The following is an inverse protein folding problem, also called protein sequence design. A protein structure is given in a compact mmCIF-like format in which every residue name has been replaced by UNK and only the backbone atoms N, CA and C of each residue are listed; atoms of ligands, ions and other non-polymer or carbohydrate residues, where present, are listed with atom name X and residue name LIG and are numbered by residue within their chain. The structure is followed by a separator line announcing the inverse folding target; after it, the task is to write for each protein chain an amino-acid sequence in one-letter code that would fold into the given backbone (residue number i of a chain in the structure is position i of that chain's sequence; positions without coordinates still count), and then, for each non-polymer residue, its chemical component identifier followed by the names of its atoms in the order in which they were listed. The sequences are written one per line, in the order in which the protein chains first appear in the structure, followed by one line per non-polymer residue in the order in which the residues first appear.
data_IF_515896171180
#
_entry.id   IF_515896171180
#
_cell.length_a   1.000
_cell.length_b   1.000
_cell.length_c   1.000
_cell.angle_alpha   90.00
_cell.angle_beta   90.00
_cell.angle_gamma   90.00
#
_symmetry.space_group_name_H-M   'P 1'
#
loop_
_entity.id
_entity.type
_entity.pdbx_description
1 polymer ?
#
# COMPACT_ATOMS: atom_id res chain seq x y z
N UNK A 1 8.85 -95.47 40.03
CA UNK A 1 7.37 -94.29 39.76
C UNK A 1 8.07 -92.73 39.59
N UNK A 2 8.33 -92.22 38.63
CA UNK A 2 8.91 -91.48 38.71
C UNK A 2 8.76 -90.60 36.95
N UNK A 3 7.61 -89.74 36.55
CA UNK A 3 7.47 -89.58 35.22
C UNK A 3 8.22 -88.48 35.19
N UNK A 4 9.10 -88.78 33.59
CA UNK A 4 9.61 -87.20 33.30
C UNK A 4 8.75 -86.76 32.65
N UNK A 5 8.58 -85.63 32.82
CA UNK A 5 8.07 -84.08 31.71
C UNK A 5 9.28 -83.59 31.03
N UNK A 6 9.05 -84.00 29.81
CA UNK A 6 10.01 -83.18 28.89
C UNK A 6 9.79 -82.01 28.41
N UNK A 7 10.06 -81.01 28.70
CA UNK A 7 9.79 -79.32 28.15
C UNK A 7 10.49 -79.41 27.26
N UNK A 8 10.20 -78.93 25.86
CA UNK A 8 10.38 -78.21 24.62
C UNK A 8 10.44 -77.19 25.06
N UNK A 9 11.50 -76.69 24.41
CA UNK A 9 11.79 -75.36 24.50
C UNK A 9 11.29 -74.63 23.45
N UNK A 10 10.69 -73.96 23.27
CA UNK A 10 10.39 -73.32 21.70
C UNK A 10 10.66 -72.01 21.91
N UNK A 11 11.87 -71.92 20.77
CA UNK A 11 12.48 -70.47 20.95
C UNK A 11 11.88 -69.57 20.00
N UNK A 12 11.38 -68.70 20.27
CA UNK A 12 11.29 -68.00 19.49
C UNK A 12 12.14 -66.73 19.19
N UNK A 13 12.47 -66.95 17.40
CA UNK A 13 13.27 -66.10 16.87
C UNK A 13 12.42 -64.96 16.80
N UNK A 14 12.63 -63.37 17.45
CA UNK A 14 12.07 -62.22 17.35
C UNK A 14 12.90 -61.88 16.46
N UNK A 15 12.53 -61.82 15.17
CA UNK A 15 13.03 -60.74 13.95
C UNK A 15 12.82 -59.64 14.28
N UNK A 16 13.72 -58.57 15.17
CA UNK A 16 13.23 -56.97 14.78
C UNK A 16 13.41 -56.54 13.74
N UNK A 17 12.43 -56.40 12.70
CA UNK A 17 12.62 -55.67 11.88
C UNK A 17 12.57 -54.29 12.24
N UNK A 18 14.02 -53.76 12.07
CA UNK A 18 14.27 -52.10 11.87
C UNK A 18 13.77 -51.30 10.93
N UNK A 19 12.35 -50.72 11.08
CA UNK A 19 11.51 -49.98 10.32
C UNK A 19 12.74 -48.65 10.59
N UNK A 20 14.10 -48.78 9.46
CA UNK A 20 14.72 -47.00 8.86
C UNK A 20 13.29 -46.64 8.90
N UNK A 21 12.76 -45.76 9.72
CA UNK A 21 12.40 -44.40 9.31
C UNK A 21 13.04 -43.36 8.95
N UNK A 22 13.21 -43.69 7.69
CA UNK A 22 13.78 -42.34 7.08
C UNK A 22 12.78 -41.24 7.01
N UNK A 23 13.10 -40.39 8.30
CA UNK A 23 12.35 -39.33 8.71
C UNK A 23 12.90 -38.57 7.50
N UNK A 24 12.47 -38.29 6.37
CA UNK A 24 13.14 -37.11 5.69
C UNK A 24 12.55 -35.91 6.52
N UNK A 25 13.33 -35.08 7.16
CA UNK A 25 13.43 -33.87 7.32
C UNK A 25 13.20 -32.84 6.02
N UNK A 26 11.61 -33.19 6.18
CA UNK A 26 10.59 -32.16 4.67
C UNK A 26 11.81 -30.63 5.65
N UNK A 27 12.16 -29.96 5.54
CA UNK A 27 13.49 -28.96 5.15
C UNK A 27 11.82 -28.17 4.88
N UNK A 28 11.58 -27.53 5.68
CA UNK A 28 10.68 -26.13 5.77
C UNK A 28 11.02 -25.51 4.94
N UNK A 29 10.51 -25.40 3.63
CA UNK A 29 11.34 -24.37 2.74
C UNK A 29 11.28 -23.13 3.53
N UNK A 30 12.32 -22.41 3.55
CA UNK A 30 12.28 -20.66 4.13
C UNK A 30 11.58 -20.39 3.64
N UNK A 31 10.82 -19.80 4.16
CA UNK A 31 9.58 -19.20 3.08
C UNK A 31 10.22 -17.60 2.81
N UNK A 32 10.13 -16.99 1.48
CA UNK A 32 11.24 -16.00 1.01
C UNK A 32 10.40 -14.69 1.75
N UNK A 33 11.20 -13.77 2.45
CA UNK A 33 11.02 -12.94 2.59
C UNK A 33 10.16 -11.83 1.80
N UNK A 34 9.46 -10.43 1.46
CA UNK A 34 9.11 -10.02 0.67
C UNK A 34 10.32 -9.23 -0.12
N UNK A 35 11.77 -8.91 0.98
CA UNK A 35 12.70 -8.17 0.63
C UNK A 35 13.31 -9.27 -0.42
N UNK A 36 13.48 -10.53 -0.40
CA UNK A 36 14.33 -11.42 -1.26
C UNK A 36 13.62 -11.57 -2.82
N UNK A 37 12.31 -11.20 -2.66
CA UNK A 37 11.70 -11.64 -3.81
C UNK A 37 12.29 -10.73 -5.08
N UNK A 38 12.18 -10.86 -6.24
CA UNK A 38 13.18 -10.72 -7.35
C UNK A 38 12.60 -9.17 -7.92
N UNK A 39 13.07 -8.42 -7.80
CA UNK A 39 12.99 -6.70 -8.30
C UNK A 39 13.00 -6.92 -9.77
N UNK A 40 11.90 -6.35 -10.34
CA UNK A 40 11.89 -6.16 -11.96
C UNK A 40 13.30 -5.84 -12.92
N UNK A 41 13.95 -6.21 -13.38
CA UNK A 41 15.37 -6.22 -14.62
C UNK A 41 14.57 -4.96 -14.99
N UNK A 42 13.48 -4.75 -15.22
CA UNK A 42 13.00 -3.84 -16.24
C UNK A 42 13.56 -2.23 -15.70
N UNK A 43 14.16 -1.73 -14.42
CA UNK A 43 13.91 -0.93 -13.93
C UNK A 43 15.06 0.60 -14.69
N UNK A 44 15.64 0.06 -16.08
CA UNK A 44 16.51 0.98 -16.22
C UNK A 44 16.16 2.07 -17.29
N UNK A 45 14.77 2.05 -17.56
CA UNK A 45 14.97 3.14 -18.43
C UNK A 45 14.15 4.68 -18.05
N UNK A 46 14.67 5.86 -18.67
CA UNK A 46 14.13 6.78 -18.34
C UNK A 46 12.90 7.01 -18.70
N UNK A 47 12.03 8.41 -17.89
CA UNK A 47 10.85 8.56 -18.37
C UNK A 47 9.47 7.82 -17.69
N UNK A 48 8.44 7.82 -17.34
CA UNK A 48 6.97 7.20 -16.90
C UNK A 48 6.72 6.28 -17.56
N UNK A 49 6.53 5.33 -16.32
CA UNK A 49 6.11 3.83 -16.72
C UNK A 49 4.79 3.92 -18.16
N UNK A 50 3.68 4.70 -17.12
CA UNK A 50 2.80 5.30 -17.84
C UNK A 50 2.24 6.39 -17.84
N UNK A 51 1.54 6.59 -18.56
CA UNK A 51 0.97 8.04 -19.10
C UNK A 51 -0.23 7.89 -19.35
N UNK A 52 -1.02 9.25 -18.34
CA UNK A 52 -2.25 9.57 -18.57
C UNK A 52 -2.78 10.78 -19.25
N UNK A 53 -2.91 10.80 -20.13
CA UNK A 53 -3.41 12.22 -21.35
C UNK A 53 -3.48 13.55 -20.28
N UNK A 54 -3.22 14.62 -21.44
CA UNK A 54 -3.99 16.20 -20.30
C UNK A 54 -5.14 16.30 -19.94
N UNK A 55 -5.88 16.12 -19.16
CA UNK A 55 -7.19 16.50 -19.21
C UNK A 55 -7.67 17.90 -19.84
N UNK A 56 -8.91 18.16 -20.28
CA UNK A 56 -9.95 19.31 -20.83
C UNK A 56 -9.45 20.56 -19.84
N UNK A 57 -9.80 19.90 -18.56
CA UNK A 57 -10.02 20.81 -17.74
C UNK A 57 -8.88 20.23 -16.77
N UNK A 58 -9.33 20.95 -15.04
CA UNK A 58 -8.22 20.75 -13.86
C UNK A 58 -7.71 19.61 -14.09
N UNK A 59 -6.67 19.06 -13.43
CA UNK A 59 -6.19 17.36 -13.67
C UNK A 59 -6.74 17.17 -12.12
N UNK A 60 -7.60 16.17 -11.94
CA UNK A 60 -8.02 15.66 -10.32
C UNK A 60 -6.75 14.39 -10.21
N UNK A 61 -6.74 14.04 -8.86
CA UNK A 61 -5.60 12.87 -8.90
C UNK A 61 -6.65 12.56 -7.39
N UNK A 62 -6.99 11.36 -6.98
CA UNK A 62 -7.19 10.93 -5.55
C UNK A 62 -6.25 10.04 -4.89
N UNK A 63 -6.19 10.04 -4.15
CA UNK A 63 -4.98 9.26 -2.98
C UNK A 63 -5.65 8.45 -1.73
N UNK A 64 -5.39 7.22 -1.52
CA UNK A 64 -5.84 6.59 -0.30
C UNK A 64 -5.45 5.14 -0.06
N UNK A 65 -5.53 4.87 0.93
CA UNK A 65 -5.00 2.77 1.36
C UNK A 65 -5.44 2.20 2.12
N UNK A 66 -5.42 1.26 2.30
CA UNK A 66 -5.68 0.14 3.30
C UNK A 66 -7.35 -0.09 3.41
N UNK A 67 -7.69 -0.47 1.85
CA UNK A 67 -9.36 -1.10 1.52
C UNK A 67 -9.14 -2.12 1.92
N UNK A 68 -8.52 -3.19 2.01
CA UNK A 68 -8.54 -4.61 2.25
C UNK A 68 -9.60 -5.29 2.10
N UNK A 69 -9.88 -4.94 0.76
CA UNK A 69 -11.25 -6.09 0.26
C UNK A 69 -10.74 -7.40 0.21
N UNK A 70 -11.90 -7.97 1.18
CA UNK A 70 -11.71 -9.46 1.25
C UNK A 70 -13.38 -9.63 1.51
N UNK A 71 -13.71 -11.22 2.00
CA UNK A 71 -15.17 -11.37 2.13
C UNK A 71 -15.73 -10.35 2.83
N UNK A 72 -17.37 -9.89 2.40
CA UNK A 72 -18.24 -8.97 2.72
C UNK A 72 -18.60 -8.71 4.86
N UNK A 73 -18.58 -10.42 4.94
CA UNK A 73 -19.23 -10.71 6.14
C UNK A 73 -17.87 -10.90 6.83
N UNK A 74 -16.59 -10.53 6.69
CA UNK A 74 -15.64 -10.56 7.30
C UNK A 74 -15.60 -8.92 7.81
N UNK A 75 -16.29 -8.58 8.88
CA UNK A 75 -16.86 -7.02 9.44
C UNK A 75 -15.78 -6.50 10.60
N UNK A 76 -15.50 -7.92 10.92
CA UNK A 76 -13.75 -8.07 11.89
C UNK A 76 -12.63 -7.16 11.99
N UNK A 77 -12.58 -6.88 10.49
CA UNK A 77 -11.00 -6.21 10.10
C UNK A 77 -10.98 -5.65 9.00
N UNK A 78 -12.26 -5.15 8.67
CA UNK A 78 -12.90 -3.95 7.49
C UNK A 78 -14.23 -3.73 7.67
N UNK A 79 -14.74 -2.40 7.14
CA UNK A 79 -15.55 -2.17 6.92
C UNK A 79 -16.24 -2.29 5.68
N UNK A 80 -16.66 -3.51 4.60
CA UNK A 80 -17.22 -2.94 3.69
C UNK A 80 -18.55 -2.39 3.33
N UNK A 81 -18.92 -1.88 4.24
CA UNK A 81 -19.93 -0.36 3.99
C UNK A 81 -18.98 0.41 3.43
N UNK A 82 -18.58 0.94 4.23
CA UNK A 82 -17.49 2.32 4.31
C UNK A 82 -16.38 2.06 2.85
N UNK A 83 -16.39 0.88 2.70
CA UNK A 83 -15.06 0.50 1.56
C UNK A 83 -16.43 0.77 0.31
N UNK A 84 -17.17 0.14 0.17
CA UNK A 84 -18.57 0.62 -1.07
C UNK A 84 -18.58 1.72 -1.06
N UNK A 85 -19.05 2.74 -0.18
CA UNK A 85 -19.43 3.94 -0.18
C UNK A 85 -18.26 5.30 -0.58
N UNK A 86 -17.34 4.51 -0.14
CA UNK A 86 -15.68 5.07 -0.70
C UNK A 86 -15.66 5.00 -2.28
N UNK A 87 -15.71 3.70 -2.56
CA UNK A 87 -16.12 3.64 -4.23
C UNK A 87 -16.27 3.96 -4.96
N UNK A 88 -17.92 4.19 -4.83
CA UNK A 88 -19.14 4.73 -5.01
C UNK A 88 -19.05 6.36 -5.89
N UNK A 89 -18.16 7.07 -4.07
CA UNK A 89 -17.86 8.53 -4.35
C UNK A 89 -16.82 8.78 -4.94
N UNK A 90 -15.69 8.29 -4.95
CA UNK A 90 -14.72 7.97 -6.03
C UNK A 90 -14.61 8.21 -7.70
N UNK A 91 -15.95 7.24 -7.52
CA UNK A 91 -16.48 7.07 -9.19
C UNK A 91 -17.23 7.96 -9.12
N UNK A 92 -17.83 8.71 -8.92
CA UNK A 92 -18.67 9.73 -9.00
C UNK A 92 -17.87 11.34 -8.94
N UNK A 93 -16.45 11.34 -8.29
CA UNK A 93 -16.02 12.12 -8.45
C UNK A 93 -15.07 12.25 -9.97
N UNK A 94 -15.31 11.31 -10.45
CA UNK A 94 -14.30 11.03 -12.06
C UNK A 94 -13.14 11.84 -12.08
N UNK A 95 -12.30 11.00 -11.01
CA UNK A 95 -10.62 12.03 -11.22
C UNK A 95 -9.52 11.13 -12.40
N UNK A 96 -9.01 12.03 -12.75
CA UNK A 96 -8.09 11.25 -13.87
C UNK A 96 -7.20 10.10 -13.40
N UNK A 97 -6.91 10.12 -12.48
CA UNK A 97 -6.68 8.95 -11.57
C UNK A 97 -6.63 8.60 -10.43
N UNK A 98 -6.67 7.55 -9.66
CA UNK A 98 -6.82 7.14 -8.53
C UNK A 98 -5.03 6.30 -8.44
N UNK A 99 -4.90 6.86 -6.82
CA UNK A 99 -3.08 5.97 -5.90
C UNK A 99 -3.72 5.40 -4.87
N UNK A 100 -3.10 4.41 -4.94
CA UNK A 100 -4.38 3.34 -4.26
C UNK A 100 -2.56 3.36 -2.86
N UNK A 101 -2.64 3.60 -1.75
CA UNK A 101 -1.42 3.61 -1.05
C UNK A 101 -1.24 1.88 -0.54
N UNK A 102 -1.56 1.15 -1.48
CA UNK A 102 -0.91 -0.63 -0.72
C UNK A 102 -2.14 -1.17 0.29
N UNK A 103 -2.27 -1.99 0.44
CA UNK A 103 -3.28 -3.12 1.42
C UNK A 103 -4.64 -3.32 0.57
N UNK A 104 -4.43 -3.12 -0.83
CA UNK A 104 -5.44 -3.28 -1.30
C UNK A 104 -6.63 -4.55 -1.13
N UNK A 105 -6.09 -6.12 -1.04
CA UNK A 105 -6.60 -6.95 -0.27
C UNK A 105 -6.75 -7.02 1.03
N UNK A 106 -7.25 -7.82 1.88
CA UNK A 106 -6.74 -8.12 2.64
C UNK A 106 -5.66 -9.32 3.08
N UNK A 107 -5.85 -10.06 1.91
CA UNK A 107 -4.30 -11.40 2.29
C UNK A 107 -4.29 -11.57 0.64
N UNK A 108 -2.85 -11.31 0.21
CA UNK A 108 -2.67 -11.40 -1.18
C UNK A 108 -2.17 -12.74 -1.34
N UNK A 109 -2.17 -13.72 -0.63
CA UNK A 109 -2.82 -15.22 -1.27
C UNK A 109 -3.86 -15.41 -1.42
N UNK A 110 -4.71 -14.82 -0.85
CA UNK A 110 -6.10 -15.28 -1.21
C UNK A 110 -6.61 -14.97 -2.42
N UNK A 111 -7.10 -15.71 -3.84
CA UNK A 111 -7.40 -15.11 -4.90
C UNK A 111 -9.18 -14.50 -4.64
N UNK A 112 -9.49 -14.38 -3.67
CA UNK A 112 -11.00 -14.36 -3.71
C UNK A 112 -10.91 -12.80 -3.14
N UNK A 113 -10.05 -12.02 -2.85
CA UNK A 113 -9.86 -10.74 -2.17
C UNK A 113 -9.78 -9.94 -3.45
N UNK A 114 -9.27 -10.67 -4.20
CA UNK A 114 -8.87 -9.84 -5.71
C UNK A 114 -10.08 -9.95 -6.29
N UNK A 115 -10.85 -10.95 -6.07
CA UNK A 115 -11.97 -10.89 -7.02
C UNK A 115 -13.02 -9.97 -6.28
N UNK A 116 -13.26 -9.92 -4.95
CA UNK A 116 -13.84 -8.80 -4.44
C UNK A 116 -13.74 -7.32 -4.84
N UNK A 117 -12.28 -7.22 -4.87
CA UNK A 117 -11.89 -5.88 -5.57
C UNK A 117 -12.60 -5.55 -6.87
N UNK A 118 -12.19 -6.82 -7.51
CA UNK A 118 -12.93 -6.08 -8.84
C UNK A 118 -14.78 -6.36 -9.06
N UNK A 119 -14.78 -6.97 -8.25
CA UNK A 119 -16.41 -7.05 -7.82
C UNK A 119 -17.07 -5.51 -7.26
N UNK A 120 -16.14 -5.17 -6.34
CA UNK A 120 -16.76 -3.86 -5.91
C UNK A 120 -16.23 -2.41 -6.63
N UNK A 121 -15.39 -2.31 -6.99
CA UNK A 121 -14.41 -1.60 -8.11
C UNK A 121 -15.04 -1.37 -9.04
N UNK A 122 -16.12 -2.42 -9.51
CA UNK A 122 -17.07 -2.00 -10.78
C UNK A 122 -17.44 -0.87 -11.12
N UNK A 123 -17.70 -0.18 -10.17
CA UNK A 123 -18.20 1.67 -10.87
C UNK A 123 -17.18 2.37 -11.47
N UNK A 124 -15.84 1.88 -11.30
CA UNK A 124 -14.70 2.69 -11.47
C UNK A 124 -13.99 2.12 -13.17
N UNK A 125 -14.36 1.00 -13.23
CA UNK A 125 -13.88 0.85 -14.89
C UNK A 125 -15.40 1.13 -15.66
N UNK A 126 -16.88 1.00 -14.94
CA UNK A 126 -17.37 1.66 -16.04
C UNK A 126 -17.17 3.25 -15.86
N UNK A 127 -16.24 4.08 -15.31
CA UNK A 127 -16.27 5.43 -15.28
C UNK A 127 -14.71 5.46 -15.97
N UNK A 128 -14.05 4.65 -16.83
CA UNK A 128 -13.02 4.07 -17.04
C UNK A 128 -12.12 4.98 -16.30
N UNK A 129 -11.92 4.72 -14.97
CA UNK A 129 -11.13 5.72 -14.10
C UNK A 129 -9.51 5.01 -13.87
N UNK A 130 -8.55 5.46 -14.32
CA UNK A 130 -6.93 4.83 -14.23
C UNK A 130 -6.96 4.69 -12.72
N UNK A 131 -6.33 3.39 -12.57
CA UNK A 131 -6.07 3.62 -10.55
C UNK A 131 -4.57 2.46 -11.14
N UNK A 132 -3.93 3.21 -10.10
CA UNK A 132 -2.02 2.66 -9.68
C UNK A 132 -2.55 2.45 -8.06
N UNK A 133 -2.49 1.28 -8.00
CA UNK A 133 -1.32 0.61 -6.82
C UNK A 133 -0.20 0.54 -6.28
N UNK A 134 -0.15 0.93 -5.04
CA UNK A 134 1.53 0.52 -4.55
C UNK A 134 1.51 -0.94 -3.78
N UNK A 135 2.35 -1.49 -3.79
CA UNK A 135 2.45 -2.85 -2.76
C UNK A 135 2.26 -2.56 -0.95
N UNK A 136 1.58 -2.84 -0.27
CA UNK A 136 1.32 -2.61 1.02
C UNK A 136 1.45 -4.09 1.24
N UNK A 137 2.06 -4.68 3.22
CA UNK A 137 2.17 -5.70 3.60
C UNK A 137 1.36 -6.51 3.44
N UNK A 138 0.35 -6.38 3.28
CA UNK A 138 -1.00 -7.14 2.77
C UNK A 138 -1.11 -7.55 1.36
N UNK A 139 -0.82 -7.35 0.85
CA UNK A 139 0.10 -7.90 -0.47
C UNK A 139 0.69 -8.90 -0.42
N UNK A 140 1.45 -9.05 0.94
CA UNK A 140 2.73 -10.08 0.55
C UNK A 140 2.03 -10.95 2.03
N UNK A 141 0.70 -11.11 2.54
CA UNK A 141 0.61 -12.40 3.15
C UNK A 141 0.13 -13.67 2.91
N UNK A 142 0.15 -14.33 3.55
CA UNK A 142 0.42 -15.70 2.98
C UNK A 142 1.62 -16.26 2.51
N UNK A 143 1.89 -16.71 1.12
CA UNK A 143 3.48 -17.28 0.95
C UNK A 143 3.48 -15.77 -0.02
N UNK A 144 4.56 -14.91 0.15
CA UNK A 144 5.01 -13.62 -0.60
C UNK A 144 4.98 -13.91 -2.18
N UNK A 145 6.12 -15.31 -2.65
CA UNK A 145 5.67 -15.60 -4.06
C UNK A 145 4.52 -15.57 -4.56
N UNK A 146 3.40 -16.24 -4.01
CA UNK A 146 2.42 -16.24 -4.62
C UNK A 146 1.54 -15.42 -4.37
N UNK A 147 1.90 -14.40 -3.35
CA UNK A 147 0.58 -13.68 -3.51
C UNK A 147 1.41 -12.23 -4.37
N UNK A 148 2.61 -11.97 -4.73
CA UNK A 148 3.02 -11.69 -5.79
C UNK A 148 2.23 -11.55 -7.17
N UNK A 149 2.47 -13.21 -7.60
CA UNK A 149 1.72 -13.65 -8.66
C UNK A 149 0.41 -13.41 -8.67
N UNK A 150 -0.68 -13.45 -7.76
CA UNK A 150 -1.87 -12.77 -7.70
C UNK A 150 -2.02 -11.38 -7.55
N UNK A 151 -1.33 -10.57 -7.08
CA UNK A 151 -1.41 -9.09 -7.54
C UNK A 151 -1.03 -9.22 -8.81
N UNK A 152 -0.04 -9.84 -9.87
CA UNK A 152 0.43 -9.31 -10.54
C UNK A 152 -1.27 -9.98 -11.73
N UNK A 153 -1.21 -10.82 -11.51
CA UNK A 153 -3.18 -11.07 -11.87
C UNK A 153 -4.13 -9.79 -11.99
N UNK A 154 -4.21 -9.65 -10.71
CA UNK A 154 -5.40 -8.45 -10.61
C UNK A 154 -4.68 -7.24 -11.18
N UNK A 155 -3.68 -6.90 -11.20
CA UNK A 155 -3.28 -5.83 -11.84
C UNK A 155 -2.53 -6.00 -13.28
N UNK A 156 -2.44 -6.86 -14.14
CA UNK A 156 -1.56 -7.25 -15.16
C UNK A 156 -0.93 -6.16 -15.76
N UNK A 157 -1.13 -4.74 -16.09
CA UNK A 157 -0.30 -3.41 -16.40
C UNK A 157 0.76 -3.41 -15.09
N UNK A 158 0.69 -3.87 -14.46
CA UNK A 158 2.14 -4.28 -13.19
C UNK A 158 2.85 -5.22 -13.58
N UNK A 159 2.69 -6.44 -14.04
CA UNK A 159 3.21 -7.35 -14.65
C UNK A 159 4.87 -6.85 -14.37
N UNK A 160 5.47 -7.68 -13.62
CA UNK A 160 6.95 -7.86 -13.40
C UNK A 160 7.12 -6.11 -13.06
N UNK A 161 7.05 -5.91 -12.17
CA UNK A 161 7.03 -4.39 -11.54
C UNK A 161 6.87 -4.11 -10.11
N UNK A 162 7.53 -3.81 -9.24
CA UNK A 162 7.03 -3.80 -7.99
C UNK A 162 7.00 -2.24 -7.27
N UNK A 163 7.56 -1.30 -8.66
CA UNK A 163 7.33 0.32 -8.24
C UNK A 163 7.29 0.68 -9.76
N UNK A 164 6.66 1.68 -9.86
CA UNK A 164 6.72 2.24 -11.23
C UNK A 164 6.55 3.86 -11.33
N UNK A 165 6.68 4.22 -12.06
CA UNK A 165 5.89 5.96 -12.14
C UNK A 165 5.19 6.18 -12.70
N UNK A 166 3.95 7.48 -12.72
CA UNK A 166 3.09 7.61 -13.79
C UNK A 166 3.02 9.08 -14.19
N UNK A 167 2.97 9.56 -15.19
CA UNK A 167 3.08 10.84 -15.57
C UNK A 167 1.47 11.52 -16.16
N UNK A 168 0.83 11.99 -15.33
CA UNK A 168 -0.50 12.81 -15.18
C UNK A 168 -0.52 14.13 -15.81
N UNK A 169 -1.21 14.26 -17.06
CA UNK A 169 -0.67 15.67 -18.04
C UNK A 169 0.70 15.82 -18.27
N UNK A 170 1.18 16.95 -18.37
CA UNK A 170 2.57 18.02 -18.31
C UNK A 170 3.17 17.93 -16.72
N UNK A 171 2.21 18.22 -15.53
CA UNK A 171 2.73 19.04 -14.70
C UNK A 171 2.98 17.92 -13.53
N UNK A 172 1.92 16.96 -13.40
CA UNK A 172 2.08 15.97 -11.92
C UNK A 172 3.21 14.41 -12.26
N UNK A 173 3.89 14.38 -11.60
CA UNK A 173 4.72 13.07 -11.98
C UNK A 173 4.66 12.11 -10.62
N UNK A 174 3.93 10.94 -10.81
CA UNK A 174 3.81 10.10 -9.86
C UNK A 174 4.91 8.75 -9.48
N UNK A 175 5.04 8.71 -8.51
CA UNK A 175 5.83 7.39 -8.20
C UNK A 175 5.13 6.40 -7.41
N UNK A 176 4.84 4.96 -7.64
CA UNK A 176 4.42 4.38 -6.51
C UNK A 176 5.43 3.34 -6.38
N UNK A 177 5.93 3.49 -4.99
CA UNK A 177 7.13 2.76 -4.34
C UNK A 177 6.61 1.37 -3.51
N UNK A 178 7.52 0.08 -3.73
CA UNK A 178 7.42 -0.71 -2.56
C UNK A 178 8.19 -0.68 -1.51
N UNK A 179 7.63 -0.26 -0.39
CA UNK A 179 7.67 -0.06 1.11
C UNK A 179 8.64 -1.32 1.81
N UNK A 180 8.23 -2.03 1.15
CA UNK A 180 8.57 -3.94 1.50
C UNK A 180 10.27 -4.35 1.01
N UNK A 181 10.17 -3.29 -0.18
CA UNK A 181 11.70 -3.52 -0.09
C UNK A 181 12.71 -2.60 -0.04
N UNK A 182 14.15 -2.75 0.02
CA UNK A 182 14.76 -1.78 0.26
C UNK A 182 14.58 -0.63 -0.31
N UNK A 183 14.63 1.01 0.72
CA UNK A 183 14.28 1.78 0.32
C UNK A 183 16.24 2.79 1.01
N UNK A 184 17.06 1.87 1.32
CA UNK A 184 18.12 2.04 1.81
C UNK A 184 18.98 2.91 0.74
N UNK A 185 19.95 3.77 1.70
CA UNK A 185 20.85 4.15 0.41
C UNK A 185 21.41 3.46 -0.64
N UNK A 186 21.89 2.86 -1.87
CA UNK A 186 22.26 2.57 -2.61
C UNK A 186 22.01 1.10 -2.95
N UNK A 187 20.36 1.06 -2.71
CA UNK A 187 19.74 0.06 -2.94
C UNK A 187 18.90 0.24 -4.54
N UNK A 188 18.36 -0.58 -5.25
CA UNK A 188 18.19 -0.99 -6.74
C UNK A 188 17.14 0.55 -6.91
N UNK A 189 15.56 0.20 -6.04
CA UNK A 189 14.65 1.34 -5.38
C UNK A 189 14.97 2.54 -5.34
N UNK A 190 16.24 2.74 -4.43
CA UNK A 190 16.73 4.27 -4.09
C UNK A 190 17.43 4.95 -5.14
N UNK A 191 18.04 4.08 -5.75
CA UNK A 191 19.03 4.45 -6.98
C UNK A 191 17.89 4.53 -8.54
N UNK A 192 16.75 4.11 -8.82
CA UNK A 192 15.71 4.53 -9.44
C UNK A 192 15.31 5.73 -9.00
N UNK A 193 14.65 5.92 -7.89
CA UNK A 193 14.06 6.85 -7.44
C UNK A 193 15.13 8.67 -7.44
N UNK A 194 16.45 8.31 -7.52
CA UNK A 194 17.23 8.93 -7.77
C UNK A 194 17.13 9.40 -9.14
N UNK A 195 17.05 8.01 -10.43
CA UNK A 195 17.28 8.56 -11.74
C UNK A 195 16.04 9.25 -12.18
N UNK A 196 14.81 8.46 -11.89
CA UNK A 196 13.63 9.55 -11.61
C UNK A 196 13.28 11.13 -11.68
N UNK A 197 13.61 11.29 -10.24
CA UNK A 197 14.04 12.95 -9.73
C UNK A 197 14.77 13.70 -10.63
N UNK A 198 15.97 12.96 -10.71
CA UNK A 198 16.99 13.77 -12.10
C UNK A 198 16.35 14.03 -13.56
N UNK A 199 15.62 12.86 -14.08
CA UNK A 199 15.11 12.90 -14.72
C UNK A 199 13.56 13.60 -15.50
N UNK A 200 13.00 14.89 -14.48
CA UNK A 200 11.93 14.80 -14.47
C UNK A 200 12.13 15.91 -15.35
N UNK A 201 11.35 16.04 -16.32
CA UNK A 201 10.76 17.10 -17.56
C UNK A 201 10.12 18.53 -16.68
N UNK A 202 10.90 19.71 -17.25
CA UNK A 202 10.60 20.89 -16.69
C UNK A 202 9.63 21.49 -16.97
N UNK A 203 8.26 20.52 -16.99
CA UNK A 203 7.31 20.79 -17.19
C UNK A 203 6.17 21.08 -15.70
N UNK A 204 7.06 19.15 -15.23
CA UNK A 204 6.35 19.08 -14.21
C UNK A 204 6.29 20.02 -12.44
N UNK A 205 5.35 19.95 -12.02
CA UNK A 205 5.65 20.87 -11.07
C UNK A 205 5.65 20.53 -9.22
N UNK A 206 4.74 19.51 -9.63
CA UNK A 206 4.34 17.97 -8.47
C UNK A 206 4.82 16.88 -8.56
N UNK A 207 5.54 16.58 -7.96
CA UNK A 207 5.89 15.13 -7.35
C UNK A 207 4.82 14.50 -6.26
N UNK A 208 4.70 13.47 -7.05
CA UNK A 208 3.34 12.86 -5.77
C UNK A 208 3.94 11.48 -5.35
N UNK A 209 4.08 10.91 -4.47
CA UNK A 209 5.12 9.83 -3.91
C UNK A 209 3.72 8.78 -3.40
N UNK A 210 3.68 7.82 -4.04
CA UNK A 210 2.27 6.69 -3.62
C UNK A 210 3.28 5.58 -2.67
N UNK A 211 3.15 5.53 -1.57
CA UNK A 211 3.99 3.70 -0.69
C UNK A 211 2.85 3.76 0.33
N UNK A 212 3.25 2.14 0.87
CA UNK A 212 2.62 1.78 2.03
C UNK A 212 2.53 2.24 3.21
N UNK A 213 4.13 2.38 3.98
CA UNK A 213 4.48 2.39 5.19
C UNK A 213 4.71 3.77 5.17
N UNK A 214 4.27 4.53 6.10
CA UNK A 214 4.86 6.74 6.29
C UNK A 214 5.86 6.16 6.42
N UNK A 215 6.70 7.38 5.92
CA UNK A 215 8.08 8.30 6.63
C UNK A 215 7.62 9.07 7.37
N UNK A 216 6.42 9.47 7.89
CA UNK A 216 6.58 10.54 8.81
C UNK A 216 4.93 9.88 9.40
N UNK A 217 5.25 9.55 10.98
CA UNK A 217 3.70 9.97 11.47
C UNK A 217 3.38 10.07 12.79
N UNK A 218 2.32 9.85 13.09
CA UNK A 218 2.18 9.73 14.91
C UNK A 218 1.92 8.67 15.28
N UNK A 219 2.34 8.87 17.08
CA UNK A 219 2.14 8.06 17.70
C UNK A 219 0.81 7.02 17.72
N UNK A 220 0.43 5.37 17.55
CA UNK A 220 -0.75 4.83 17.55
C UNK A 220 -0.75 4.50 18.91
N UNK A 221 -2.01 4.57 19.48
CA UNK A 221 -2.58 4.07 20.59
C UNK A 221 -3.85 2.95 20.20
N UNK A 222 -3.78 2.28 21.50
CA UNK A 222 -4.40 0.60 21.55
C UNK A 222 -4.16 -0.09 20.40
N UNK A 223 -2.72 -0.54 19.88
CA UNK A 223 -2.43 -1.35 18.96
C UNK A 223 -1.35 -2.37 19.38
N UNK A 224 -1.27 -3.39 19.30
CA UNK A 224 -0.01 -4.41 19.62
C UNK A 224 1.08 -4.47 18.89
N UNK A 225 1.09 -3.89 18.11
CA UNK A 225 2.08 -3.45 17.05
C UNK A 225 2.83 -2.09 16.59
N UNK A 226 3.56 -1.62 16.73
CA UNK A 226 3.80 -0.24 16.86
C UNK A 226 4.27 -0.13 14.87
N UNK A 227 3.81 0.81 14.50
CA UNK A 227 3.46 1.19 12.88
C UNK A 227 4.25 2.54 13.13
N UNK A 228 5.27 2.47 13.70
CA UNK A 228 6.37 4.07 13.45
C UNK A 228 7.28 3.71 12.24
N UNK A 229 7.48 4.88 11.60
CA UNK A 229 8.62 5.05 10.36
C UNK A 229 9.43 3.52 10.66
N UNK A 230 9.66 2.78 10.08
CA UNK A 230 11.25 1.82 9.81
C UNK A 230 12.59 2.79 9.36
N UNK A 231 13.48 1.79 10.02
CA UNK A 231 15.07 2.77 9.40
C UNK A 231 14.60 2.87 7.33
N UNK A 232 14.29 2.13 6.75
CA UNK A 232 13.92 2.39 5.60
C UNK A 232 12.86 3.57 5.07
N UNK A 233 11.95 3.51 5.80
CA UNK A 233 10.97 4.87 5.23
C UNK A 233 11.97 6.25 5.62
N UNK A 234 12.85 6.27 7.17
CA UNK A 234 13.75 7.21 7.60
C UNK A 234 14.57 7.86 6.35
N UNK A 235 14.89 6.33 5.98
CA UNK A 235 16.30 7.06 4.59
C UNK A 235 15.77 7.69 3.69
N UNK A 236 14.01 7.15 3.02
CA UNK A 236 13.54 8.20 2.25
C UNK A 236 13.57 9.07 2.55
N UNK A 237 12.87 9.21 3.81
CA UNK A 237 12.28 10.80 4.23
C UNK A 237 13.48 11.53 4.35
N UNK A 238 14.36 11.63 4.48
CA UNK A 238 15.91 11.84 5.14
C UNK A 238 16.75 12.26 3.62
N UNK A 239 16.35 11.53 2.81
CA UNK A 239 16.81 11.84 1.15
C UNK A 239 15.75 12.94 0.32
N UNK A 240 14.48 12.77 0.71
CA UNK A 240 13.36 13.31 0.08
C UNK A 240 13.43 14.74 0.52
N UNK A 241 13.65 14.93 1.98
CA UNK A 241 14.16 16.52 2.37
C UNK A 241 15.43 17.08 2.28
N UNK A 242 16.34 16.11 1.52
CA UNK A 242 17.90 16.72 1.07
C UNK A 242 17.60 17.08 -0.40
N UNK A 243 16.84 16.84 -1.26
CA UNK A 243 16.68 16.85 -2.57
C UNK A 243 15.23 17.97 -3.03
N UNK A 244 14.62 17.75 -2.36
CA UNK A 244 13.21 18.81 -2.48
C UNK A 244 13.00 20.28 -2.46
N UNK A 245 14.50 20.83 -1.42
CA UNK A 245 14.86 22.33 -1.85
C UNK A 245 15.69 23.00 -2.69
N UNK A 246 16.16 21.67 -3.94
CA UNK A 246 16.57 21.94 -5.09
C UNK A 246 15.95 21.29 -6.37
N UNK A 247 14.82 20.76 -5.69
CA UNK A 247 14.01 20.22 -6.83
C UNK A 247 13.05 21.38 -7.58
N UNK A 248 12.89 21.42 -9.02
CA UNK A 248 11.86 22.45 -9.67
C UNK A 248 10.52 22.45 -9.13
N UNK A 249 9.76 21.14 -8.50
CA UNK A 249 9.08 20.28 -8.30
C UNK A 249 8.64 20.68 -6.38
N UNK A 250 7.10 20.62 -5.98
CA UNK A 250 7.03 20.24 -4.66
C UNK A 250 7.18 18.48 -4.69
N UNK A 251 7.45 18.31 -3.42
CA UNK A 251 7.03 16.53 -3.34
C UNK A 251 5.91 16.72 -2.27
N UNK A 252 5.09 15.96 -2.54
CA UNK A 252 4.02 15.28 -1.48
C UNK A 252 4.70 13.45 -1.68
N UNK A 253 4.07 13.17 -0.69
CA UNK A 253 4.56 11.81 -0.04
C UNK A 253 2.94 11.47 0.27
N UNK A 254 2.01 10.08 -0.10
CA UNK A 254 0.83 9.78 0.34
C UNK A 254 1.00 8.17 1.02
N UNK A 255 0.97 7.92 2.17
CA UNK A 255 1.22 6.63 2.45
C UNK A 255 -0.33 5.99 3.13
N UNK A 256 -0.31 4.76 3.42
CA UNK A 256 -1.22 4.14 4.33
C UNK A 256 -0.19 3.86 5.42
N UNK A 257 -0.91 2.28 5.76
CA UNK A 257 -0.55 1.72 7.09
C UNK A 257 -1.70 1.43 8.12
N UNK A 258 -1.12 3.23 8.45
CA UNK A 258 -1.85 3.39 9.65
C UNK A 258 -3.37 4.04 9.41
N UNK A 259 -4.68 3.73 9.55
CA UNK A 259 -5.93 3.57 9.16
C UNK A 259 -6.46 4.86 9.93
N UNK A 260 -5.91 5.67 9.41
CA UNK A 260 -6.21 6.96 9.92
C UNK A 260 -5.80 8.28 8.92
N UNK A 261 -6.20 9.69 9.21
CA UNK A 261 -5.54 10.26 8.19
C UNK A 261 -4.47 11.63 9.48
N UNK A 262 -3.28 11.69 8.44
CA UNK A 262 -2.64 12.54 9.16
C UNK A 262 -1.74 13.54 8.04
N UNK A 263 -1.08 14.81 8.84
CA UNK A 263 -0.70 15.82 7.35
C UNK A 263 0.65 16.46 7.88
N UNK A 264 1.49 16.18 7.31
CA UNK A 264 3.34 17.31 8.02
C UNK A 264 3.98 18.42 6.82
N UNK A 265 4.62 19.07 7.38
CA UNK A 265 4.96 19.34 6.27
C UNK A 265 6.67 19.56 7.11
N UNK A 266 7.81 18.78 6.18
CA UNK A 266 8.93 19.02 6.59
C UNK A 266 9.99 19.14 5.71
N UNK A 267 10.86 19.82 5.64
CA UNK A 267 11.87 19.61 4.71
C UNK A 267 11.53 20.46 3.24
N UNK A 268 10.30 20.91 2.71
CA UNK A 268 9.58 21.69 1.84
C UNK A 268 8.79 20.15 1.18
N UNK A 269 9.00 18.95 2.20
CA UNK A 269 7.97 18.03 1.59
C UNK A 269 7.07 17.70 2.42
N UNK A 270 6.06 17.30 1.70
CA UNK A 270 4.19 17.22 2.31
C UNK A 270 4.52 16.16 2.73
N UNK A 271 4.05 15.46 3.69
CA UNK A 271 3.80 14.44 4.22
C UNK A 271 1.99 13.92 4.73
N UNK A 272 1.66 12.84 3.67
CA UNK A 272 0.24 12.60 4.21
C UNK A 272 0.16 11.15 4.40
N UNK A 273 -0.54 10.55 5.43
CA UNK A 273 -1.31 9.38 6.05
C UNK A 273 -2.85 9.48 5.63
N UNK A 274 -3.11 8.37 4.82
CA UNK A 274 -4.18 8.09 4.22
C UNK A 274 -4.71 6.83 3.99
N UNK A 275 -5.00 6.47 5.40
CA UNK A 275 -5.19 4.78 5.51
C UNK A 275 -6.85 4.40 5.50
N UNK A 276 -7.75 5.51 5.19
CA UNK A 276 -8.77 5.27 5.52
C UNK A 276 -10.09 4.68 4.63
N UNK A 277 -9.29 3.47 3.93
CA UNK A 277 -10.03 2.77 2.53
C UNK A 277 -11.07 1.84 2.98
N UNK A 278 -11.21 1.52 3.82
CA UNK A 278 -12.19 0.41 4.62
C UNK A 278 -11.64 -0.37 6.18
N UNK A 279 -10.44 -0.35 5.83
CA UNK A 279 -9.56 -1.17 7.10
C UNK A 279 -10.30 -0.90 8.52
N UNK A 280 -10.24 -1.09 9.73
CA UNK A 280 -10.62 -0.89 10.97
C UNK A 280 -9.76 0.27 11.35
N UNK A 281 -10.51 1.30 11.92
CA UNK A 281 -9.50 2.87 11.77
C UNK A 281 -9.01 2.46 13.54
N UNK A 282 -7.84 3.04 13.60
CA UNK A 282 -6.91 3.19 14.49
C UNK A 282 -6.65 4.26 15.12
N UNK A 283 -7.01 4.51 16.30
CA UNK A 283 -6.68 6.40 17.25
C UNK A 283 -5.36 6.00 17.11
N UNK A 284 -4.70 7.52 16.93
CA UNK A 284 -3.65 8.44 16.80
C UNK A 284 -3.60 9.15 17.92
N UNK A 285 -2.64 9.73 18.22
CA UNK A 285 -2.31 11.19 19.99
C UNK A 285 -1.54 11.54 18.55
N UNK A 286 -1.94 12.78 18.53
CA UNK A 286 -2.07 13.65 17.71
C UNK A 286 -0.21 14.40 18.05
N UNK A 287 0.93 14.62 17.60
CA UNK A 287 1.73 15.11 17.87
C UNK A 287 1.81 16.76 17.01
N UNK A 288 2.20 17.94 17.98
CA UNK A 288 2.40 19.18 17.74
C UNK A 288 2.62 19.55 15.58
N UNK A 289 3.60 18.92 15.09
CA UNK A 289 3.88 18.96 14.15
C UNK A 289 2.83 17.98 13.19
N UNK A 290 1.73 17.43 13.96
CA UNK A 290 0.51 17.32 12.47
C UNK A 290 -0.10 18.44 12.37
N UNK A 291 -0.05 19.22 11.18
CA UNK A 291 -0.87 19.76 10.80
C UNK A 291 -2.67 19.39 10.95
N UNK A 292 -2.89 18.40 11.07
CA UNK A 292 -4.22 17.53 11.18
C UNK A 292 -4.64 17.52 12.70
N UNK A 293 -5.06 18.22 13.18
CA UNK A 293 -5.29 18.43 15.05
C UNK A 293 -6.75 17.64 15.61
N UNK A 294 -7.51 17.24 14.50
CA UNK A 294 -9.12 16.88 14.45
C UNK A 294 -8.80 15.13 15.12
N UNK A 295 -9.45 14.98 16.42
CA UNK A 295 -9.64 13.58 16.59
C UNK A 295 -10.49 13.03 16.37
N UNK A 296 -11.44 13.18 15.04
CA UNK A 296 -12.05 12.48 14.34
C UNK A 296 -12.27 11.24 14.10
N UNK A 297 -13.19 10.35 14.88
CA UNK A 297 -13.22 9.05 14.68
C UNK A 297 -14.32 7.98 14.54
N UNK A 298 -14.79 6.68 14.20
CA UNK A 298 -13.90 6.75 12.70
C UNK A 298 -13.19 7.27 11.58
N UNK A 299 -12.27 7.19 11.29
CA UNK A 299 -11.82 8.13 9.81
C UNK A 299 -11.61 7.20 8.63
N UNK A 300 -12.83 7.06 8.29
CA UNK A 300 -12.51 6.54 6.82
C UNK A 300 -12.48 7.96 5.58
N UNK A 301 -12.02 7.63 4.73
CA UNK A 301 -11.69 8.89 3.86
C UNK A 301 -11.12 8.51 2.61
N UNK A 302 -10.57 10.11 1.85
CA UNK A 302 -9.86 10.09 0.57
C UNK A 302 -9.47 11.16 0.47
N UNK A 303 -8.17 11.46 0.12
CA UNK A 303 -7.76 13.07 -0.67
C UNK A 303 -7.76 12.75 -1.86
N UNK A 304 -8.94 14.39 -2.15
CA UNK A 304 -8.38 14.78 -3.62
C UNK A 304 -7.65 15.53 -3.74
N UNK A 305 -7.05 15.87 -4.77
CA UNK A 305 -5.91 16.80 -5.14
C UNK A 305 -6.62 17.03 -6.29
N UNK A 306 -6.87 18.89 -6.70
CA UNK A 306 -6.83 19.15 -7.61
C UNK A 306 -6.40 20.36 -8.52
N UNK A 307 -5.84 20.34 -9.44
CA UNK A 307 -4.81 21.43 -9.86
C UNK A 307 -5.12 22.44 -10.67
N UNK A 308 -4.53 23.77 -10.30
CA UNK A 308 -5.30 24.54 -10.83
C UNK A 308 -4.05 25.70 -11.03
N UNK A 309 -3.67 25.89 -12.48
CA UNK A 309 -2.46 26.38 -12.99
C UNK A 309 -1.30 25.99 -11.89
N UNK A 310 -0.82 26.75 -11.34
CA UNK A 310 0.23 26.66 -10.65
C UNK A 310 0.09 25.86 -8.43
N UNK A 311 -0.83 25.53 -8.18
CA UNK A 311 -1.70 25.45 -7.49
C UNK A 311 -2.75 24.29 -6.95
N UNK A 312 -1.60 23.31 -6.19
CA UNK A 312 -2.22 22.13 -5.97
C UNK A 312 -3.12 22.37 -4.80
N UNK A 313 -4.74 22.14 -5.04
CA UNK A 313 -5.33 21.77 -3.69
C UNK A 313 -5.98 20.77 -3.07
N UNK A 314 -5.64 20.14 -1.88
CA UNK A 314 -5.77 19.50 -1.24
C UNK A 314 -6.86 19.23 -0.35
N UNK A 315 -7.72 18.42 -0.69
CA UNK A 315 -9.25 18.52 0.56
C UNK A 315 -8.95 16.73 0.89
N UNK A 316 -9.23 16.59 2.41
CA UNK A 316 -9.51 15.44 2.79
C UNK A 316 -10.49 15.30 3.02
N UNK A 317 -11.47 14.38 2.29
CA UNK A 317 -12.85 13.79 2.89
C UNK A 317 -13.15 12.45 3.26
N UNK A 318 -13.91 13.32 4.68
CA UNK A 318 -14.56 12.20 5.69
C UNK A 318 -15.44 11.97 4.99
N UNK A 319 -16.11 10.43 5.63
CA UNK A 319 -17.34 9.74 5.72
C UNK A 319 -17.49 10.41 7.11
N UNK A 320 -18.72 10.87 7.45
CA UNK A 320 -19.68 11.40 8.54
C UNK A 320 -19.88 10.75 9.61
N UNK A 321 -20.75 9.43 9.10
CA UNK A 321 -21.19 8.66 10.18
C UNK A 321 -21.37 7.02 9.20
N UNK A 322 -20.71 5.89 9.28
CA UNK A 322 -20.64 4.50 8.74
C UNK A 322 -22.01 4.27 8.84
N UNK A 323 -22.54 4.56 9.89
CA UNK A 323 -23.97 3.71 10.67
C UNK A 323 -25.36 4.08 9.64
N UNK A 324 -25.00 5.59 9.10
CA UNK A 324 -26.01 6.15 8.42
C UNK A 324 -26.90 5.67 7.56
N UNK A 325 -27.78 5.39 7.17
CA UNK A 325 -28.42 4.78 5.64
C UNK A 325 -28.13 5.63 4.53
N UNK A 326 -27.51 6.36 4.81
CA UNK A 326 -26.73 7.12 3.33
C UNK A 326 -25.71 7.51 3.61
N UNK A 327 -24.67 7.72 2.84
CA UNK A 327 -23.39 8.36 3.46
C UNK A 327 -23.43 10.00 3.05
N UNK A 328 -23.01 10.50 4.08
CA UNK A 328 -22.30 12.15 3.95
C UNK A 328 -21.05 12.35 4.24
N UNK A 329 -20.39 13.22 2.98
CA UNK A 329 -19.06 13.50 2.91
C UNK A 329 -18.68 14.85 3.31
N UNK A 330 -17.56 15.18 4.23
CA UNK A 330 -17.49 16.49 5.23
C UNK A 330 -15.78 16.42 4.73
N UNK A 331 -15.78 17.87 3.99
CA UNK A 331 -14.46 18.47 3.90
C UNK A 331 -13.58 18.74 5.73
N UNK A 332 -12.64 17.89 5.80
CA UNK A 332 -12.44 17.78 7.12
C UNK A 332 -10.48 18.61 7.31
N UNK A 333 -9.88 18.58 6.13
CA UNK A 333 -8.68 19.42 5.90
C UNK A 333 -8.74 19.73 4.59
N UNK A 334 -8.42 21.13 4.34
CA UNK A 334 -7.91 21.93 3.00
C UNK A 334 -6.69 22.56 3.22
N UNK A 335 -5.94 22.40 2.54
CA UNK A 335 -4.62 22.61 2.06
C UNK A 335 -4.43 23.07 0.49
N UNK A 336 -3.28 24.06 0.44
CA UNK A 336 -2.78 24.28 -0.89
C UNK A 336 -1.35 24.39 -1.16
N UNK A 337 -0.79 23.83 -1.62
CA UNK A 337 0.30 23.53 -2.17
C UNK A 337 1.04 24.60 -3.73
N UNK A 338 1.91 25.69 -3.45
CA UNK A 338 1.91 26.16 -4.81
C UNK A 338 3.49 25.51 -4.97
N UNK A 339 3.09 25.67 -6.43
CA UNK A 339 4.15 25.56 -7.04
C UNK A 339 5.77 26.28 -7.48
N UNK A 340 6.75 25.70 -6.85
CA UNK A 340 7.89 26.31 -7.05
C UNK A 340 8.08 27.58 -8.75
N UNK A 341 8.87 28.38 -8.53
CA UNK A 341 8.94 29.66 -9.55
C UNK A 341 9.51 29.91 -10.59
#
# INVERSE_FOLDING_TARGET
MLHSRNIVLVAVILTTLAFSSSAQEEKAAKKMKPEDLPTSKLISKSGPSFRVPEPSKSTMLIVFGDQRFTDPENTEVTSPKARRWLVEKIAAEKPDAVLLNGDVPYSGDVVNDYEVFKTETKPWRDEHLHFYPALGNHEFHGDPQEALEHWWAAFPEMRNRRWYSVQLGRSIYTLALDSDTSLLPGSDQQKWIEGQLKGLPTSVKFVIISLHHPPVADFQTKINVSHNPRPNEIALRDYLESVGPRLNAKIIVSAGHIHNYERFLRGDVTYLVSGGGGAKPVPVDRAPEDLYQSNDFPNYHYVKFVLNGNTLHGTMYRLADVNANRPTWEARDEFTIEAKQ
#
